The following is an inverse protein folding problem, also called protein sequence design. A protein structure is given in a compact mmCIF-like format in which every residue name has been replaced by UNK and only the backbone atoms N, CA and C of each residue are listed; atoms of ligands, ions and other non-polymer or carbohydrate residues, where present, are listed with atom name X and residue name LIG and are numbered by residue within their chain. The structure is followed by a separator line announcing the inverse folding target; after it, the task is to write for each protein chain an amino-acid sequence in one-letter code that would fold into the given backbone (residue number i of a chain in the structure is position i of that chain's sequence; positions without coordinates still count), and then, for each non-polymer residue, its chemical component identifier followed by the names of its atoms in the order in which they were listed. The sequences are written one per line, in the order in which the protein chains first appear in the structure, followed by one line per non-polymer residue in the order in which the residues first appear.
data_IF_250066098240
#
_entry.id   IF_250066098240
#
_cell.length_a   1.000
_cell.length_b   1.000
_cell.length_c   1.000
_cell.angle_alpha   90.00
_cell.angle_beta   90.00
_cell.angle_gamma   90.00
#
_symmetry.space_group_name_H-M   'P 1'
#
loop_
_entity.id
_entity.type
_entity.pdbx_description
1 polymer ?
#
# COMPACT_ATOMS: atom_id res chain seq x y z
N UNK A 1 -0.91 11.10 -12.03
CA UNK A 1 -1.21 12.40 -11.20
C UNK A 1 -0.44 13.16 -10.44
N UNK A 2 -0.57 14.59 -10.84
CA UNK A 2 0.77 15.39 -10.67
C UNK A 2 0.68 16.19 -9.09
N UNK A 3 1.79 16.67 -8.59
CA UNK A 3 1.48 17.70 -7.49
C UNK A 3 0.48 18.90 -7.64
N UNK A 4 0.40 19.20 -8.84
CA UNK A 4 -0.50 20.38 -8.76
C UNK A 4 -2.01 19.70 -8.97
N UNK A 5 -2.32 18.29 -9.44
CA UNK A 5 -3.84 18.03 -9.63
C UNK A 5 -3.73 17.29 -7.93
N UNK A 6 -3.22 16.81 -7.27
CA UNK A 6 -3.10 16.47 -5.77
C UNK A 6 -3.73 17.48 -5.00
N UNK A 7 -2.88 18.56 -4.84
CA UNK A 7 -3.01 20.22 -4.25
C UNK A 7 -4.52 20.94 -4.95
N UNK A 8 -4.87 20.51 -6.10
CA UNK A 8 -6.47 20.88 -6.66
C UNK A 8 -7.34 20.15 -6.41
N UNK A 9 -7.59 18.94 -6.40
CA UNK A 9 -8.68 18.01 -6.49
C UNK A 9 -8.84 17.53 -4.74
N UNK A 10 -7.71 17.14 -4.27
CA UNK A 10 -7.72 16.78 -2.90
C UNK A 10 -7.23 17.77 -1.55
N UNK A 11 -6.54 18.45 -2.25
CA UNK A 11 -5.94 19.44 -0.91
C UNK A 11 -7.22 20.67 -1.29
N UNK A 12 -7.45 20.72 -1.48
CA UNK A 12 -9.27 21.86 -2.29
C UNK A 12 -8.26 23.41 -2.63
N UNK A 13 -7.00 23.35 -3.21
CA UNK A 13 -5.92 24.21 -3.43
C UNK A 13 -4.79 24.78 -3.06
N UNK A 14 -5.00 23.91 -1.52
CA UNK A 14 -4.06 24.13 -0.64
C UNK A 14 -2.93 23.31 -0.37
N UNK A 15 -1.59 23.79 -0.80
CA UNK A 15 -0.23 23.03 -0.32
C UNK A 15 -0.48 21.65 0.33
N UNK A 16 -0.52 20.64 0.12
CA UNK A 16 -0.48 19.59 1.04
C UNK A 16 0.97 18.99 1.57
N UNK A 17 1.04 18.61 2.98
CA UNK A 17 2.11 18.60 4.17
C UNK A 17 1.71 18.33 5.65
N UNK A 18 2.34 17.65 6.35
CA UNK A 18 1.85 16.76 7.55
C UNK A 18 0.66 16.46 7.32
N UNK A 19 -0.62 16.97 8.37
CA UNK A 19 -1.79 16.25 8.79
C UNK A 19 -2.58 16.19 7.63
N UNK A 20 -2.62 16.37 6.64
CA UNK A 20 -3.34 16.68 5.19
C UNK A 20 -2.94 15.38 4.39
N UNK A 21 -1.89 14.78 4.68
CA UNK A 21 -1.30 13.19 4.33
C UNK A 21 -2.88 12.07 4.41
N UNK A 22 -3.50 12.74 5.48
CA UNK A 22 -4.76 11.43 5.87
C UNK A 22 -5.54 11.91 4.40
N UNK A 23 -6.01 13.19 3.98
CA UNK A 23 -6.82 13.20 3.04
C UNK A 23 -6.33 12.44 1.50
N UNK A 24 -4.97 12.28 1.85
CA UNK A 24 -5.05 11.18 0.50
C UNK A 24 -5.24 9.74 0.32
N UNK A 25 -5.29 9.00 1.34
CA UNK A 25 -5.43 7.79 2.21
C UNK A 25 -6.29 8.08 1.94
N UNK A 26 -7.49 8.82 2.44
CA UNK A 26 -8.76 8.89 2.57
C UNK A 26 -9.51 8.83 0.47
N UNK A 27 -9.04 9.33 -0.25
CA UNK A 27 -9.37 9.74 -1.18
C UNK A 27 -8.94 8.13 -2.27
N UNK A 28 -8.25 7.46 -2.29
CA UNK A 28 -7.64 6.25 -2.46
C UNK A 28 -8.71 5.56 -1.49
N UNK A 29 -9.08 5.57 -0.71
CA UNK A 29 -9.63 4.68 0.12
C UNK A 29 -11.37 4.76 -0.25
N UNK A 30 -11.80 5.60 -0.81
CA UNK A 30 -13.05 5.88 -1.39
C UNK A 30 -12.84 5.77 -2.95
N UNK A 31 -12.33 5.43 -3.15
CA UNK A 31 -11.83 5.25 -4.68
C UNK A 31 -11.80 3.33 -4.41
N UNK A 32 -11.09 2.72 -3.68
CA UNK A 32 -10.87 1.08 -3.55
C UNK A 32 -12.25 0.89 -3.41
N UNK A 33 -12.63 2.03 -2.40
CA UNK A 33 -14.11 0.92 -1.96
C UNK A 33 -15.58 1.29 -3.43
N UNK A 34 -15.50 2.24 -3.66
CA UNK A 34 -15.94 2.58 -5.30
C UNK A 34 -15.50 1.47 -6.09
N UNK A 35 -14.92 0.91 -5.99
CA UNK A 35 -14.21 0.15 -7.11
C UNK A 35 -14.61 -1.25 -7.10
N UNK A 36 -14.87 -1.67 -5.44
CA UNK A 36 -14.43 -3.19 -5.11
C UNK A 36 -16.15 -3.26 -4.45
N UNK A 37 -16.95 -2.64 -4.35
CA UNK A 37 -18.41 -2.41 -3.45
C UNK A 37 -17.89 -2.73 -2.45
N UNK A 38 -16.66 -3.09 -1.55
CA UNK A 38 -16.59 -3.26 -0.41
C UNK A 38 -16.02 -2.40 0.86
N UNK A 39 -16.37 -2.92 1.89
CA UNK A 39 -16.16 -1.41 2.73
C UNK A 39 -14.24 -1.64 3.40
N UNK A 40 -13.50 -1.14 3.02
CA UNK A 40 -12.73 -0.89 3.20
C UNK A 40 -11.91 -0.68 4.67
N UNK A 41 -12.30 -0.86 6.00
CA UNK A 41 -11.67 -0.88 7.30
C UNK A 41 -10.47 -1.07 7.52
N UNK A 42 -10.02 -0.11 8.48
CA UNK A 42 -8.72 0.45 9.15
C UNK A 42 -8.06 -0.66 9.78
N UNK A 43 -6.46 -0.85 10.29
CA UNK A 43 -6.11 -2.33 10.80
C UNK A 43 -4.86 -0.95 11.51
N UNK A 44 -4.39 -2.23 12.16
CA UNK A 44 -2.55 -2.18 12.93
C UNK A 44 -2.04 -3.59 12.65
N UNK A 45 -2.27 -4.06 11.59
CA UNK A 45 -1.63 -4.90 11.16
C UNK A 45 -0.67 -4.61 10.22
N UNK A 46 0.59 -5.40 10.81
CA UNK A 46 2.47 -5.39 10.78
C UNK A 46 2.89 -6.19 9.81
N UNK A 47 3.84 -6.58 8.76
CA UNK A 47 4.69 -7.72 8.72
C UNK A 47 5.75 -7.33 9.23
N UNK A 48 6.63 -8.54 10.25
CA UNK A 48 8.26 -8.16 10.56
C UNK A 48 8.72 -8.73 9.41
N UNK A 49 9.85 -7.77 8.81
CA UNK A 49 10.65 -8.18 7.67
C UNK A 49 11.68 -8.96 8.32
N UNK A 50 12.32 -9.19 9.23
CA UNK A 50 12.68 -10.72 9.26
C UNK A 50 12.24 -12.38 9.65
N UNK A 51 11.32 -12.04 10.52
CA UNK A 51 10.59 -13.15 10.76
C UNK A 51 9.23 -13.24 9.97
N UNK A 52 8.77 -12.77 8.76
CA UNK A 52 7.60 -12.71 7.73
C UNK A 52 6.31 -12.94 8.71
N UNK A 53 6.46 -12.59 9.91
CA UNK A 53 5.14 -12.62 10.58
C UNK A 53 4.07 -11.45 10.30
N UNK A 54 2.68 -12.17 10.14
CA UNK A 54 1.50 -11.05 10.40
C UNK A 54 1.04 -10.90 11.53
N UNK A 55 1.56 -9.46 12.00
CA UNK A 55 0.95 -9.44 13.60
C UNK A 55 0.07 -8.14 13.29
N UNK A 56 -0.83 -8.05 14.70
CA UNK A 56 -1.36 -6.60 15.22
C UNK A 56 -0.03 -5.96 15.89
N UNK A 57 0.41 -5.16 15.40
CA UNK A 57 1.19 -4.33 16.28
C UNK A 57 0.76 -2.58 16.19
N UNK A 58 -0.02 -2.46 17.45
CA UNK A 58 -0.39 -0.39 17.43
C UNK A 58 0.91 0.27 17.78
N UNK A 59 2.05 -0.68 18.31
CA UNK A 59 2.85 0.85 19.00
C UNK A 59 4.11 -0.39 19.09
N UNK A 60 4.94 -0.87 17.70
CA UNK A 60 5.94 -1.16 17.49
C UNK A 60 7.92 -1.15 18.35
N UNK A 61 7.32 0.26 18.94
CA UNK A 61 8.16 0.67 19.98
C UNK A 61 8.75 0.08 21.17
N UNK A 62 6.73 -0.98 21.44
CA UNK A 62 6.84 -1.53 22.64
C UNK A 62 7.20 -3.05 22.67
N UNK A 63 7.51 -3.26 21.75
CA UNK A 63 7.95 -4.95 21.16
C UNK A 63 10.09 -4.94 20.84
N UNK A 64 10.36 -6.20 21.67
CA UNK A 64 11.74 -6.17 21.50
C UNK A 64 12.48 -5.69 19.66
N UNK A 65 11.42 -6.31 18.86
CA UNK A 65 12.08 -6.06 17.25
C UNK A 65 11.62 -4.60 16.55
N UNK A 66 11.47 -3.75 17.93
CA UNK A 66 10.76 -2.68 16.85
C UNK A 66 11.57 -1.59 15.47
N UNK A 67 11.99 -2.04 15.37
CA UNK A 67 12.95 -1.97 14.03
C UNK A 67 12.45 -2.81 12.72
N UNK A 68 12.10 -4.18 13.38
CA UNK A 68 11.85 -4.57 12.22
C UNK A 68 10.18 -4.83 11.95
N UNK A 69 9.43 -4.01 12.26
CA UNK A 69 8.10 -4.05 11.83
C UNK A 69 7.79 -3.23 10.57
N UNK A 70 7.18 -3.18 9.61
CA UNK A 70 6.48 -2.03 8.76
C UNK A 70 6.12 -1.22 8.86
N UNK A 71 5.43 -0.17 8.24
CA UNK A 71 4.33 0.61 8.63
C UNK A 71 3.00 -0.43 8.82
N UNK A 72 1.83 -0.08 9.31
CA UNK A 72 0.51 -0.32 9.18
C UNK A 72 -0.02 -0.71 7.78
N UNK A 73 -0.89 -1.49 7.72
CA UNK A 73 -1.81 -1.96 6.22
C UNK A 73 -3.15 -0.23 6.44
N UNK A 74 -2.89 0.31 5.71
CA UNK A 74 -4.01 0.87 5.71
C UNK A 74 -5.93 0.98 5.75
N UNK A 75 -5.89 -0.88 5.38
CA UNK A 75 -6.54 -1.25 5.34
C UNK A 75 -7.33 -2.79 5.15
N UNK A 76 -7.87 -3.79 5.39
CA UNK A 76 -8.31 -4.67 5.02
C UNK A 76 -9.66 -4.67 4.63
N UNK A 77 -10.14 -5.64 3.47
CA UNK A 77 -11.73 -5.65 3.12
C UNK A 77 -11.73 -7.80 2.82
N UNK A 78 -12.82 -7.87 2.55
CA UNK A 78 -13.33 -9.15 2.33
C UNK A 78 -13.65 -9.40 1.13
N UNK A 79 -13.61 -10.39 0.12
CA UNK A 79 -14.47 -10.84 -1.11
C UNK A 79 -14.91 -12.07 -1.08
N UNK A 80 -15.77 -12.93 -0.24
CA UNK A 80 -16.04 -13.82 -0.30
C UNK A 80 -15.10 -14.46 1.06
N UNK A 81 -14.03 -15.54 0.71
CA UNK A 81 -13.23 -16.06 1.62
C UNK A 81 -12.10 -15.54 1.78
N UNK A 82 -11.76 -14.52 0.73
CA UNK A 82 -10.39 -14.07 -0.14
C UNK A 82 -10.30 -12.72 1.09
N UNK A 83 -9.19 -12.69 1.87
CA UNK A 83 -9.04 -11.38 2.77
C UNK A 83 -7.68 -10.55 1.89
N UNK A 84 -8.04 -9.03 1.76
CA UNK A 84 -7.27 -8.23 1.14
C UNK A 84 -6.56 -7.49 2.33
N UNK A 85 -5.61 -7.17 2.15
CA UNK A 85 -4.57 -6.21 3.27
C UNK A 85 -3.90 -4.85 1.89
N UNK A 86 -4.47 -3.90 2.38
CA UNK A 86 -4.43 -2.67 1.38
C UNK A 86 -3.08 -1.90 1.80
N UNK A 87 -2.33 -1.33 1.02
CA UNK A 87 -1.32 -0.63 1.18
C UNK A 87 -1.71 0.66 0.12
N UNK A 88 -1.82 1.93 0.79
CA UNK A 88 -2.04 3.33 -0.06
C UNK A 88 -0.91 4.15 0.03
N UNK A 89 -0.48 4.70 -1.27
CA UNK A 89 0.74 5.38 -1.41
C UNK A 89 0.35 6.20 -1.97
N UNK A 90 0.20 7.74 -2.24
CA UNK A 90 0.49 8.77 -3.02
C UNK A 90 1.91 9.64 -2.79
N UNK A 91 2.85 9.01 -4.18
CA UNK A 91 3.91 10.06 -4.20
C UNK A 91 4.00 10.82 -5.03
N UNK A 92 4.11 12.37 -4.99
CA UNK A 92 4.17 13.14 -5.80
C UNK A 92 5.45 14.14 -6.21
N UNK A 93 5.90 14.51 -7.17
CA UNK A 93 7.05 15.49 -7.19
C UNK A 93 8.36 14.58 -6.82
N UNK A 94 9.69 15.30 -7.13
CA UNK A 94 11.04 14.89 -7.02
C UNK A 94 11.08 14.90 -5.39
N UNK A 95 12.59 14.33 -4.77
CA UNK A 95 13.17 15.16 -3.35
C UNK A 95 13.56 13.71 -2.87
N UNK A 96 14.62 13.81 -1.82
CA UNK A 96 14.60 12.81 -1.03
C UNK A 96 13.85 12.48 0.06
N UNK A 97 13.11 12.82 0.58
CA UNK A 97 12.06 12.59 1.13
C UNK A 97 10.82 11.55 -0.40
N UNK A 98 10.46 11.57 -1.27
CA UNK A 98 9.62 10.88 -1.77
C UNK A 98 10.73 9.62 -2.33
N UNK A 99 12.02 9.50 -2.30
CA UNK A 99 12.87 8.45 -2.88
C UNK A 99 12.88 7.43 -1.38
N UNK A 100 13.13 7.92 -0.23
CA UNK A 100 12.51 7.98 0.92
C UNK A 100 11.36 6.65 1.14
N UNK A 101 10.19 7.15 0.83
CA UNK A 101 9.03 6.70 0.57
C UNK A 101 8.91 5.68 -0.47
N UNK A 102 9.41 5.75 -1.63
CA UNK A 102 9.44 5.03 -2.59
C UNK A 102 10.41 3.22 -1.91
N UNK A 103 11.77 3.58 -1.46
CA UNK A 103 12.14 2.67 -0.63
C UNK A 103 11.52 1.81 0.07
N UNK A 104 10.67 2.14 1.17
CA UNK A 104 9.91 1.69 2.15
C UNK A 104 9.27 0.76 1.30
N UNK A 105 8.33 1.45 0.45
CA UNK A 105 7.28 0.75 -0.26
C UNK A 105 8.06 -0.56 -1.00
N UNK A 106 9.36 -0.33 -1.57
CA UNK A 106 9.89 -1.41 -2.19
C UNK A 106 10.06 -2.62 -1.33
N UNK A 107 10.64 -2.57 0.03
CA UNK A 107 10.85 -3.48 1.09
C UNK A 107 9.54 -4.08 1.67
N UNK A 108 8.65 -3.24 1.34
CA UNK A 108 6.86 -3.60 2.09
C UNK A 108 7.01 -4.88 1.23
N UNK A 109 6.73 -4.40 0.03
CA UNK A 109 6.58 -5.39 -1.02
C UNK A 109 7.44 -6.80 -1.09
N UNK A 110 8.93 -6.68 -1.12
CA UNK A 110 8.91 -7.71 -0.72
C UNK A 110 9.01 -8.44 0.35
N UNK A 111 8.73 -7.83 1.31
CA UNK A 111 8.11 -8.24 2.59
C UNK A 111 6.93 -9.22 2.67
N UNK A 112 6.04 -8.44 2.08
CA UNK A 112 5.01 -9.07 1.89
C UNK A 112 4.86 -10.75 0.61
N UNK A 113 6.10 -10.61 -0.38
CA UNK A 113 6.56 -12.28 -1.02
C UNK A 113 6.67 -12.92 -0.05
N UNK A 114 7.76 -12.50 0.87
CA UNK A 114 8.41 -13.43 1.63
C UNK A 114 7.39 -14.07 2.58
N UNK A 115 6.13 -13.09 3.35
CA UNK A 115 5.18 -13.70 3.66
C UNK A 115 4.32 -14.76 3.18
N UNK A 116 4.32 -14.64 1.71
CA UNK A 116 3.33 -15.81 1.26
C UNK A 116 3.75 -16.43 1.01
N UNK A 117 5.56 -16.88 0.87
CA UNK A 117 6.13 -18.41 0.60
C UNK A 117 6.27 -18.89 1.83
N UNK A 118 6.61 -17.90 3.04
CA UNK A 118 7.01 -18.79 4.37
C UNK A 118 5.74 -18.98 4.63
N UNK A 119 4.09 -18.40 5.07
CA UNK A 119 3.16 -18.75 6.04
C UNK A 119 2.50 -20.47 5.20
N UNK A 120 2.19 -20.29 3.95
CA UNK A 120 1.51 -21.12 3.42
C UNK A 120 -0.07 -20.84 2.77
N UNK A 121 0.15 -19.43 3.42
CA UNK A 121 -1.44 -18.50 3.50
C UNK A 121 -1.70 -18.46 2.07
N UNK A 122 -3.07 -19.33 1.88
CA UNK A 122 -3.99 -19.43 0.51
C UNK A 122 -5.05 -18.50 0.02
N UNK A 123 -5.19 -17.09 1.05
CA UNK A 123 -6.69 -16.37 1.45
C UNK A 123 -6.01 -15.05 1.85
N UNK A 124 -5.25 -14.77 1.68
CA UNK A 124 -4.42 -13.13 1.84
C UNK A 124 -4.12 -12.69 0.58
N UNK A 125 -4.35 -11.81 0.22
CA UNK A 125 -3.91 -11.19 -1.31
C UNK A 125 -3.61 -9.78 -0.68
N UNK A 126 -2.57 -9.07 -1.07
CA UNK A 126 -1.69 -7.46 -0.71
C UNK A 126 -2.41 -6.67 -1.88
N UNK A 127 -2.79 -5.23 -1.93
CA UNK A 127 -2.89 -4.80 -2.58
C UNK A 127 -2.41 -3.27 -2.54
N UNK A 128 -1.27 -3.08 -3.21
CA UNK A 128 -0.40 -1.99 -3.07
C UNK A 128 -0.79 -0.90 -3.89
N UNK A 129 -1.71 0.05 -3.54
CA UNK A 129 -2.27 1.19 -4.66
C UNK A 129 -1.77 2.48 -4.32
N UNK A 130 -0.78 2.90 -5.57
CA UNK A 130 0.19 3.23 -5.78
C UNK A 130 0.36 4.80 -6.40
N UNK A 131 -0.89 5.87 -5.97
CA UNK A 131 -0.67 6.55 -7.25
C UNK A 131 0.57 7.65 -7.24
N UNK A 132 0.48 8.89 -7.73
CA UNK A 132 1.27 9.75 -7.96
C UNK A 132 2.41 9.63 -9.57
N UNK A 133 2.72 10.72 -9.83
CA UNK A 133 3.78 11.01 -10.93
C UNK A 133 5.01 10.28 -10.60
N UNK A 134 5.51 10.58 -9.22
CA UNK A 134 6.63 9.64 -8.90
C UNK A 134 7.15 8.72 -8.76
N UNK A 135 6.11 8.05 -7.87
CA UNK A 135 6.06 6.79 -7.81
C UNK A 135 5.33 5.72 -9.26
N UNK A 136 4.67 6.74 -10.12
CA UNK A 136 4.77 6.02 -11.44
C UNK A 136 5.92 5.83 -12.27
N UNK A 137 6.35 6.97 -12.34
CA UNK A 137 7.86 6.99 -13.43
C UNK A 137 8.59 5.65 -12.58
N UNK A 138 8.53 4.93 -11.35
CA UNK A 138 9.43 4.00 -10.97
C UNK A 138 8.32 2.90 -10.82
N UNK A 139 7.20 2.43 -11.67
CA UNK A 139 6.58 1.40 -11.35
C UNK A 139 7.04 0.11 -11.69
N UNK A 140 7.62 0.27 -12.83
CA UNK A 140 8.62 -1.72 -13.45
C UNK A 140 9.73 -1.63 -12.32
N UNK A 141 9.89 -0.81 -11.88
CA UNK A 141 10.94 -1.00 -10.64
C UNK A 141 10.15 -1.90 -9.15
N UNK A 142 8.81 -1.05 -8.89
CA UNK A 142 8.21 -1.82 -7.71
C UNK A 142 7.69 -3.08 -7.75
N UNK A 143 7.17 -3.00 -9.33
CA UNK A 143 6.86 -4.39 -9.90
C UNK A 143 7.89 -5.54 -9.80
N UNK A 144 9.29 -4.90 -9.92
CA UNK A 144 10.34 -6.15 -9.75
C UNK A 144 10.50 -6.50 -8.25
N UNK A 145 9.92 -5.44 -7.66
CA UNK A 145 10.12 -6.22 -6.15
C UNK A 145 9.44 -8.09 -5.80
N UNK A 146 8.67 -7.74 -6.76
CA UNK A 146 7.77 -9.27 -6.58
C UNK A 146 8.48 -9.67 -8.11
N UNK A 147 8.78 -11.47 -7.81
CA UNK A 147 9.48 -12.49 -8.97
C UNK A 147 8.25 -12.78 -9.70
N UNK A 148 8.53 -13.14 -11.02
CA UNK A 148 7.30 -13.30 -12.08
C UNK A 148 6.23 -14.77 -11.40
N UNK A 149 6.78 -15.72 -10.42
CA UNK A 149 5.81 -16.34 -9.84
C UNK A 149 5.03 -15.86 -8.46
N UNK A 150 5.58 -14.41 -7.65
CA UNK A 150 4.92 -14.39 -6.66
C UNK A 150 4.00 -13.30 -6.67
N UNK A 151 3.76 -13.02 -7.76
CA UNK A 151 2.94 -11.72 -7.90
C UNK A 151 1.77 -11.83 -8.12
N UNK A 152 0.86 -13.02 -8.15
CA UNK A 152 -0.55 -13.77 -8.27
C UNK A 152 -1.18 -13.16 -7.25
N UNK A 153 -0.52 -12.64 -5.63
CA UNK A 153 -1.77 -12.54 -4.84
C UNK A 153 -0.79 -11.08 -4.26
N UNK A 154 -0.29 -10.48 -4.97
CA UNK A 154 0.54 -9.03 -4.54
C UNK A 154 -0.13 -8.13 -5.86
N UNK A 155 -0.78 -7.74 -5.42
CA UNK A 155 -1.26 -6.23 -7.03
C UNK A 155 -0.41 -5.05 -7.21
N UNK A 156 0.53 -4.51 -7.58
CA UNK A 156 0.95 -3.57 -7.35
C UNK A 156 0.71 -2.47 -8.74
N UNK A 157 0.12 -1.07 -8.80
CA UNK A 157 -0.24 -0.24 -9.51
C UNK A 157 -1.10 0.36 -9.10
N UNK A 158 -1.80 1.80 -9.61
CA UNK A 158 -2.54 2.78 -9.12
C UNK A 158 -3.87 2.16 -8.96
N UNK A 159 -4.47 3.56 -8.64
CA UNK A 159 -6.24 2.99 -8.72
C UNK A 159 -6.93 3.11 -9.77
N UNK A 160 -5.99 4.02 -11.10
CA UNK A 160 -6.64 3.61 -12.59
C UNK A 160 -6.39 2.27 -12.77
N UNK A 161 -5.50 1.46 -12.58
CA UNK A 161 -5.10 0.16 -13.19
C UNK A 161 -5.98 -0.89 -12.59
N UNK A 162 -6.21 -0.44 -11.10
CA UNK A 162 -7.11 -1.32 -10.29
C UNK A 162 -8.45 -1.44 -10.44
N UNK A 163 -8.79 -0.31 -11.11
CA UNK A 163 -10.41 -0.37 -11.91
C UNK A 163 -10.42 -0.90 -12.93
N UNK A 164 -9.48 -1.40 -13.63
CA UNK A 164 -9.22 -1.51 -14.62
C UNK A 164 -9.07 -3.89 -14.86
N UNK A 165 -8.61 -3.78 -13.57
CA UNK A 165 -8.37 -5.21 -13.75
C UNK A 165 -9.32 -6.01 -12.84
N UNK A 166 -9.69 -4.74 -11.97
CA UNK A 166 -10.95 -5.96 -10.95
C UNK A 166 -12.25 -5.99 -11.70
N UNK A 167 -12.97 -7.15 -11.88
CA UNK A 167 -13.42 -7.46 -12.62
C UNK A 167 -14.01 -8.60 -11.78
N UNK A 168 -15.23 -8.03 -10.80
CA UNK A 168 -15.99 -8.71 -9.80
C UNK A 168 -17.48 -8.36 -9.98
#
# INVERSE_FOLDING_TARGET
MTKEWRIKIIGGGKPMGGATSSKTEKWQRMCLEKITGEECKKTNLRLNLETHKLKKVSRPSNEPDEFEWTEDFDGEFFVGKMRYLVNFKMIVGTGGAQTRSMREVYHFIKCQQSYLKSSGDKHTKFLNILDGDSVGAKMTSMRKACSKTGCKKIFIGDTHELKKIWKF
#
